data_IF_529438414028
#
_entry.id   IF_529438414028
#
_cell.length_a   1.000
_cell.length_b   1.000
_cell.length_c   1.000
_cell.angle_alpha   90.00
_cell.angle_beta   90.00
_cell.angle_gamma   90.00
#
_symmetry.space_group_name_H-M   'P 1'
#
loop_
_entity.id
_entity.type
_entity.pdbx_description
1 polymer ?
#
# COMPACT_ATOMS: atom_id res chain seq x y z
N UNK A 1 -1.27 1.35 -30.83
CA UNK A 1 0.24 1.06 -30.31
C UNK A 1 1.24 2.74 -30.48
N UNK A 2 1.34 3.27 -29.85
CA UNK A 2 2.04 4.65 -29.17
C UNK A 2 3.40 4.53 -29.01
N UNK A 3 4.35 5.18 -29.57
CA UNK A 3 5.63 5.02 -28.99
C UNK A 3 6.78 6.15 -29.31
N UNK A 4 7.48 7.24 -27.90
CA UNK A 4 8.36 8.00 -27.95
C UNK A 4 9.47 7.70 -27.50
N UNK A 5 10.50 7.88 -28.43
CA UNK A 5 12.23 7.75 -27.71
C UNK A 5 12.65 9.27 -28.59
N UNK A 6 13.43 9.29 -27.06
CA UNK A 6 14.17 10.16 -26.51
C UNK A 6 15.76 9.96 -25.91
N UNK A 7 16.47 10.89 -25.92
CA UNK A 7 17.73 10.71 -25.29
C UNK A 7 17.90 10.20 -23.85
N UNK A 8 17.16 10.75 -23.49
CA UNK A 8 16.80 10.51 -21.93
C UNK A 8 15.61 9.73 -21.19
N UNK A 9 14.36 9.00 -22.30
CA UNK A 9 13.79 7.82 -22.36
C UNK A 9 13.06 7.46 -23.44
N UNK A 10 12.11 5.97 -22.97
CA UNK A 10 11.84 5.60 -24.28
C UNK A 10 9.91 5.36 -23.75
N UNK A 11 9.02 6.02 -23.90
CA UNK A 11 7.86 5.72 -23.71
C UNK A 11 6.95 5.11 -24.63
N UNK A 12 6.68 4.06 -24.41
CA UNK A 12 5.41 3.06 -25.39
C UNK A 12 4.05 2.89 -24.42
N UNK A 13 3.56 2.75 -25.07
CA UNK A 13 1.69 2.75 -24.98
C UNK A 13 1.07 1.67 -25.87
N UNK A 14 1.00 0.19 -25.10
CA UNK A 14 0.21 -0.38 -25.47
C UNK A 14 -1.40 -0.64 -25.68
N UNK A 15 -1.71 0.01 -24.94
CA UNK A 15 -3.18 -0.03 -24.71
C UNK A 15 -3.71 0.34 -23.77
N UNK A 16 -2.99 -0.85 -22.28
CA UNK A 16 -3.30 -1.44 -21.18
C UNK A 16 -2.29 -0.45 -20.17
N UNK A 17 -1.22 -0.12 -20.92
CA UNK A 17 -0.23 0.49 -19.47
C UNK A 17 0.78 1.03 -20.67
N UNK A 18 1.47 2.38 -19.93
CA UNK A 18 2.74 3.09 -20.47
C UNK A 18 4.22 2.04 -19.89
N UNK A 19 4.88 2.01 -20.16
CA UNK A 19 6.02 1.68 -20.24
C UNK A 19 7.04 2.55 -20.38
N UNK A 20 7.47 2.85 -19.40
CA UNK A 20 8.48 4.08 -19.21
C UNK A 20 10.05 3.14 -19.20
N UNK A 21 10.96 3.23 -19.91
CA UNK A 21 12.47 2.95 -20.08
C UNK A 21 13.39 3.77 -19.98
N UNK A 22 14.24 4.22 -18.55
CA UNK A 22 14.68 5.48 -18.87
C UNK A 22 16.32 5.18 -19.73
N UNK A 23 16.85 6.56 -20.25
CA UNK A 23 17.88 6.95 -21.24
C UNK A 23 19.34 6.19 -20.24
N UNK A 24 19.99 5.82 -21.25
CA UNK A 24 21.23 5.84 -20.22
C UNK A 24 22.42 7.42 -20.43
N UNK A 25 22.00 8.34 -20.89
CA UNK A 25 23.17 9.36 -20.93
C UNK A 25 22.70 10.09 -19.44
N UNK A 26 23.66 10.84 -19.69
CA UNK A 26 24.54 11.23 -18.57
C UNK A 26 23.96 12.48 -17.83
N UNK A 27 22.56 13.42 -18.70
CA UNK A 27 21.63 14.06 -17.97
C UNK A 27 20.12 13.31 -17.30
N UNK A 28 20.28 12.04 -17.68
CA UNK A 28 19.24 10.97 -16.55
C UNK A 28 19.82 11.16 -15.59
N UNK A 29 18.53 11.56 -14.16
CA UNK A 29 19.22 11.47 -12.73
C UNK A 29 19.22 9.91 -12.26
N UNK A 30 20.39 9.93 -11.09
CA UNK A 30 20.43 7.99 -10.98
C UNK A 30 18.98 7.35 -10.61
N UNK A 31 18.60 8.24 -9.89
CA UNK A 31 16.79 7.50 -9.25
C UNK A 31 16.55 6.94 -10.10
N UNK A 32 16.45 7.48 -11.70
CA UNK A 32 15.80 6.96 -12.76
C UNK A 32 16.62 5.40 -13.13
N UNK A 33 18.00 5.68 -12.98
CA UNK A 33 18.38 4.84 -13.57
C UNK A 33 18.71 3.67 -12.77
N UNK A 34 18.62 4.07 -11.39
CA UNK A 34 18.31 2.76 -10.30
C UNK A 34 17.00 1.94 -10.18
N UNK A 35 16.03 2.66 -10.53
CA UNK A 35 14.50 2.16 -10.98
C UNK A 35 14.22 1.35 -11.90
N UNK A 36 15.21 1.58 -12.88
CA UNK A 36 14.91 1.13 -14.34
C UNK A 36 13.23 1.16 -14.99
N UNK A 37 13.32 0.32 -15.63
CA UNK A 37 11.67 0.29 -16.66
C UNK A 37 10.77 0.15 -15.21
N UNK A 38 9.77 1.04 -15.70
CA UNK A 38 8.39 1.11 -14.94
C UNK A 38 7.41 0.65 -15.87
N UNK A 39 6.65 0.31 -15.81
CA UNK A 39 4.95 -0.37 -16.20
C UNK A 39 3.78 0.37 -15.72
N UNK A 40 3.40 1.19 -16.18
CA UNK A 40 2.55 2.07 -15.56
C UNK A 40 1.25 1.95 -15.79
N UNK A 41 0.35 0.95 -15.06
CA UNK A 41 -1.00 0.60 -15.83
C UNK A 41 -1.98 1.42 -15.83
N UNK A 42 -2.81 1.19 -16.89
CA UNK A 42 -3.83 2.47 -17.42
C UNK A 42 -4.58 3.14 -16.09
N UNK A 43 -4.69 2.61 -14.88
CA UNK A 43 -5.71 2.70 -14.23
C UNK A 43 -5.25 3.36 -12.96
N UNK A 44 -3.69 3.60 -12.95
CA UNK A 44 -3.07 3.97 -12.28
C UNK A 44 -2.64 5.36 -13.04
N UNK A 45 -3.23 5.65 -13.82
CA UNK A 45 -2.99 6.87 -14.90
C UNK A 45 -4.30 7.90 -14.53
N UNK A 46 -3.77 9.38 -13.91
CA UNK A 46 -4.70 10.33 -13.69
C UNK A 46 -4.60 11.50 -14.53
N UNK A 47 -3.80 11.10 -15.51
CA UNK A 47 -3.25 12.16 -16.59
C UNK A 47 -2.52 12.18 -17.21
N UNK A 48 -2.36 12.66 -18.68
CA UNK A 48 -1.02 13.00 -19.04
C UNK A 48 -1.14 14.09 -20.31
N UNK A 49 -0.05 14.84 -20.45
CA UNK A 49 -0.25 16.61 -21.21
C UNK A 49 1.10 16.81 -21.71
N UNK A 50 1.27 17.41 -22.45
CA UNK A 50 2.42 17.92 -23.29
C UNK A 50 2.84 19.05 -23.85
N UNK A 51 3.93 19.75 -23.10
CA UNK A 51 4.18 21.10 -22.69
C UNK A 51 4.97 21.74 -23.89
N UNK A 52 4.70 22.28 -25.11
CA UNK A 52 5.60 22.51 -25.44
C UNK A 52 6.47 23.79 -25.19
N UNK A 53 7.39 23.68 -26.06
CA UNK A 53 8.52 24.61 -25.28
C UNK A 53 9.82 25.23 -26.33
N UNK A 54 9.93 26.53 -25.99
CA UNK A 54 11.17 27.19 -27.24
C UNK A 54 12.38 26.09 -27.74
N UNK A 55 12.87 25.10 -26.78
CA UNK A 55 13.82 24.23 -27.40
C UNK A 55 13.86 23.03 -27.07
N UNK A 56 13.11 22.80 -26.29
CA UNK A 56 12.51 21.18 -25.77
C UNK A 56 11.02 21.34 -25.57
N UNK A 57 10.03 20.47 -26.15
CA UNK A 57 8.88 20.21 -24.88
C UNK A 57 9.03 19.22 -23.93
N UNK A 58 7.94 19.02 -23.12
CA UNK A 58 7.45 18.30 -22.10
C UNK A 58 6.55 17.37 -22.21
N UNK A 59 6.61 16.09 -22.00
CA UNK A 59 5.88 14.88 -21.78
C UNK A 59 6.17 14.97 -20.23
N UNK A 60 4.32 14.86 -19.73
CA UNK A 60 4.09 14.73 -18.24
C UNK A 60 3.04 13.62 -18.17
N UNK A 61 3.74 12.53 -17.36
CA UNK A 61 2.24 11.19 -17.00
C UNK A 61 1.93 11.95 -15.35
N UNK A 62 1.03 11.92 -14.61
CA UNK A 62 0.42 12.15 -13.76
C UNK A 62 -0.61 11.10 -13.35
N UNK A 63 0.13 9.89 -12.28
CA UNK A 63 -0.49 9.42 -11.24
C UNK A 63 -1.70 9.66 -10.62
N UNK A 64 -2.72 9.10 -10.60
CA UNK A 64 -3.66 9.31 -9.68
C UNK A 64 -3.14 9.10 -7.79
N UNK A 65 -3.53 10.29 -7.43
CA UNK A 65 -3.70 10.37 -6.10
C UNK A 65 -3.39 9.01 -5.13
N UNK A 66 -2.38 8.50 -4.48
CA UNK A 66 -2.50 7.44 -3.74
C UNK A 66 -1.83 5.70 -4.58
N UNK A 67 -1.93 6.04 -5.76
CA UNK A 67 -1.22 5.16 -6.95
C UNK A 67 0.01 4.58 -6.81
N UNK A 68 1.02 5.64 -6.68
CA UNK A 68 2.62 5.24 -6.31
C UNK A 68 3.18 5.44 -5.36
N UNK A 69 3.70 4.81 -4.42
CA UNK A 69 4.70 4.70 -3.45
C UNK A 69 5.71 5.49 -3.33
N UNK A 70 6.12 6.04 -4.52
CA UNK A 70 7.23 7.07 -5.12
C UNK A 70 6.73 8.69 -4.95
N UNK A 71 5.07 8.77 -5.97
CA UNK A 71 4.79 9.42 -5.77
C UNK A 71 4.10 10.13 -4.70
N UNK A 72 3.80 9.07 -3.44
CA UNK A 72 3.08 9.39 -2.29
C UNK A 72 4.70 9.89 -1.05
N UNK A 73 5.29 9.37 -1.36
CA UNK A 73 6.66 9.79 -0.18
C UNK A 73 7.34 11.21 -0.65
N UNK A 74 7.27 11.14 -2.07
CA UNK A 74 8.43 12.70 -2.54
C UNK A 74 7.20 13.85 -2.69
N UNK A 75 6.30 13.58 -2.39
CA UNK A 75 4.80 14.69 -3.17
C UNK A 75 5.00 15.32 -4.09
N UNK A 76 5.75 15.11 -5.10
CA UNK A 76 6.18 16.08 -6.33
C UNK A 76 7.61 17.03 -6.59
N UNK A 77 7.93 16.43 -5.61
CA UNK A 77 9.34 17.49 -5.14
C UNK A 77 11.07 16.41 -5.55
N UNK A 78 10.60 15.97 -6.69
CA UNK A 78 11.88 15.19 -7.16
C UNK A 78 12.39 16.18 -8.15
N UNK A 79 13.94 16.60 -8.15
CA UNK A 79 14.37 16.85 -9.22
C UNK A 79 13.59 16.35 -10.49
N UNK A 80 13.66 17.26 -11.64
CA UNK A 80 12.79 17.19 -13.13
C UNK A 80 13.98 15.71 -13.48
N UNK A 81 15.31 16.10 -13.48
CA UNK A 81 16.18 14.92 -14.16
C UNK A 81 15.72 13.46 -13.51
N UNK A 82 15.29 13.36 -12.33
CA UNK A 82 15.20 12.27 -11.50
C UNK A 82 13.62 11.80 -11.28
N UNK A 83 12.76 12.65 -12.01
CA UNK A 83 10.91 12.75 -12.34
C UNK A 83 11.16 11.07 -13.27
N UNK A 84 10.68 10.29 -12.71
CA UNK A 84 10.26 8.89 -13.70
C UNK A 84 9.21 9.53 -14.64
N UNK A 85 8.10 9.89 -14.38
CA UNK A 85 7.22 10.61 -15.39
C UNK A 85 7.27 11.50 -16.12
N UNK A 86 8.27 11.96 -16.59
CA UNK A 86 8.64 13.09 -17.25
C UNK A 86 9.55 12.75 -18.40
N UNK A 87 9.75 13.27 -19.82
CA UNK A 87 10.19 12.76 -20.86
C UNK A 87 10.43 14.30 -21.58
N UNK A 88 11.54 14.93 -21.63
CA UNK A 88 12.57 15.89 -22.69
C UNK A 88 11.56 15.53 -23.99
N UNK A 89 11.24 15.96 -24.88
CA UNK A 89 10.71 15.98 -25.91
C UNK A 89 11.45 16.68 -27.00
N UNK A 90 12.08 16.50 -27.89
CA UNK A 90 12.78 17.31 -28.96
C UNK A 90 12.05 17.92 -29.79
N UNK A 91 12.74 19.00 -30.68
CA UNK A 91 11.14 19.65 -31.61
C UNK A 91 10.75 19.36 -32.46
N UNK A 92 11.31 18.67 -32.88
CA UNK A 92 11.05 17.85 -34.05
C UNK A 92 10.39 16.64 -33.83
N UNK A 93 9.66 16.02 -32.64
CA UNK A 93 9.12 14.94 -32.23
C UNK A 93 7.72 15.44 -30.99
N UNK A 94 7.40 16.84 -31.56
CA UNK A 94 6.46 17.46 -31.08
C UNK A 94 5.17 16.86 -31.41
N UNK A 95 5.17 16.14 -33.07
CA UNK A 95 3.55 15.69 -32.96
C UNK A 95 3.59 14.03 -32.49
N UNK A 96 4.39 13.79 -32.21
CA UNK A 96 4.86 12.43 -32.08
C UNK A 96 4.34 12.29 -30.44
N UNK A 97 4.99 13.31 -29.60
CA UNK A 97 4.19 13.33 -28.72
C UNK A 97 2.46 14.08 -28.23
N UNK A 98 2.39 14.81 -29.22
CA UNK A 98 0.79 14.98 -28.93
C UNK A 98 -0.43 13.70 -28.73
N UNK A 99 0.36 13.28 -30.22
CA UNK A 99 -0.03 11.87 -30.84
C UNK A 99 -0.21 10.90 -29.47
N UNK A 100 1.13 11.12 -28.79
CA UNK A 100 0.80 9.84 -27.84
C UNK A 100 -0.21 10.28 -26.61
N UNK A 101 0.30 11.33 -26.43
CA UNK A 101 -0.76 12.15 -25.33
C UNK A 101 -2.35 11.67 -25.77
N UNK A 102 -2.80 12.11 -27.19
CA UNK A 102 -4.24 11.58 -27.37
C UNK A 102 -4.70 10.19 -27.32
N UNK A 103 -3.25 9.16 -27.96
CA UNK A 103 -3.82 7.94 -27.53
C UNK A 103 -3.94 7.68 -26.43
N UNK A 104 -3.21 8.16 -24.93
CA UNK A 104 -3.41 7.59 -24.04
C UNK A 104 -5.04 7.96 -23.07
N UNK A 105 -4.77 9.14 -23.55
CA UNK A 105 -6.28 10.05 -22.90
C UNK A 105 -7.73 9.13 -23.72
N UNK A 106 -7.51 8.65 -24.77
CA UNK A 106 -8.52 8.30 -25.54
C UNK A 106 -8.83 6.63 -25.30
N UNK A 107 -7.73 6.31 -24.77
CA UNK A 107 -7.93 4.89 -24.09
C UNK A 107 -8.68 4.82 -22.24
N UNK A 108 -7.77 6.24 -21.90
CA UNK A 108 -8.55 6.36 -20.34
C UNK A 108 -10.56 6.43 -20.87
N UNK A 109 -10.47 7.51 -21.56
CA UNK A 109 -11.98 7.48 -21.83
C UNK A 109 -12.72 6.56 -22.72
N UNK A 110 -12.27 5.26 -23.00
CA UNK A 110 -13.00 4.08 -23.79
C UNK A 110 -12.88 3.39 -22.32
N UNK A 111 -11.93 3.08 -21.38
CA UNK A 111 -11.66 2.36 -20.60
C UNK A 111 -12.70 2.82 -19.28
N UNK A 112 -13.25 3.94 -19.11
CA UNK A 112 -13.80 4.53 -18.11
C UNK A 112 -12.50 4.70 -16.85
N UNK A 113 -11.70 4.87 -17.01
CA UNK A 113 -10.80 4.64 -15.70
C UNK A 113 -10.85 5.99 -15.14
N UNK A 114 -11.82 5.99 -13.60
CA UNK A 114 -11.92 6.50 -12.56
C UNK A 114 -10.70 7.18 -12.02
N UNK A 115 -10.86 8.92 -12.19
CA UNK A 115 -9.76 9.81 -12.09
C UNK A 115 -9.55 9.87 -10.04
N UNK A 116 -10.42 9.49 -9.48
CA UNK A 116 -10.36 9.63 -7.93
C UNK A 116 -9.12 9.23 -7.24
N UNK A 117 -9.01 9.45 -6.29
CA UNK A 117 -7.96 8.46 -4.75
C UNK A 117 -7.81 7.43 -5.23
N UNK A 118 -6.81 6.70 -5.20
CA UNK A 118 -6.86 5.18 -4.88
C UNK A 118 -6.51 5.20 -3.31
N UNK A 119 -7.27 3.93 -2.66
CA UNK A 119 -7.10 3.22 -1.55
C UNK A 119 -5.89 2.44 -1.31
N UNK A 120 -5.47 1.89 -2.05
CA UNK A 120 -3.84 1.20 -2.60
C UNK A 120 -3.11 1.64 -3.43
N UNK A 121 -2.17 1.16 -3.26
CA UNK A 121 -0.79 1.16 -4.61
C UNK A 121 -1.27 0.41 -5.54
N UNK A 122 -1.33 1.29 -6.66
CA UNK A 122 -1.43 0.24 -8.54
C UNK A 122 -0.10 0.46 -8.87
N UNK A 123 1.05 1.39 -8.21
CA UNK A 123 2.29 0.54 -9.05
C UNK A 123 2.87 -0.24 -7.76
N UNK A 124 3.76 -0.90 -8.39
CA UNK A 124 4.68 -2.14 -7.41
C UNK A 124 5.93 -1.16 -6.74
N UNK A 125 6.33 -1.36 -5.43
CA UNK A 125 7.20 -0.55 -4.89
C UNK A 125 8.65 -0.92 -5.41
N UNK A 126 9.60 0.01 -5.35
CA UNK A 126 11.23 -0.24 -5.47
C UNK A 126 11.59 -1.86 -5.41
N UNK A 127 12.18 -2.56 -6.35
CA UNK A 127 12.64 -3.79 -6.02
C UNK A 127 13.82 -3.97 -4.48
N UNK A 128 13.41 -4.87 -3.56
CA UNK A 128 14.17 -5.00 -2.82
C UNK A 128 15.32 -6.48 -2.61
N UNK A 129 16.36 -6.42 -2.32
CA UNK A 129 17.12 -5.36 -1.39
C UNK A 129 17.67 -4.29 -2.13
N UNK A 130 17.76 -3.02 -1.67
CA UNK A 130 18.29 -2.25 -1.47
C UNK A 130 19.03 -1.55 -0.58
N UNK A 131 20.48 -0.33 -1.71
CA UNK A 131 21.73 -0.20 -0.40
C UNK A 131 22.10 1.12 -1.06
N UNK A 132 21.83 2.29 -0.94
CA UNK A 132 21.99 3.79 -1.08
C UNK A 132 22.58 4.44 -0.13
N UNK A 133 24.09 5.05 -0.30
CA UNK A 133 25.12 5.92 0.72
C UNK A 133 24.53 7.50 -0.35
N UNK A 134 24.35 8.36 0.53
CA UNK A 134 23.97 9.67 0.47
C UNK A 134 23.55 10.67 1.80
N UNK A 135 24.27 11.52 1.69
CA UNK A 135 24.28 12.46 2.74
C UNK A 135 25.38 11.85 4.29
N UNK A 136 24.31 12.12 4.82
CA UNK A 136 25.40 11.76 6.51
C UNK A 136 25.48 9.73 6.82
N UNK A 137 24.38 9.06 6.12
CA UNK A 137 24.09 7.84 5.90
C UNK A 137 24.01 7.29 4.93
N UNK A 138 24.61 5.20 4.75
CA UNK A 138 23.61 4.96 3.96
C UNK A 138 23.09 4.11 4.72
N UNK A 139 21.21 4.19 3.86
CA UNK A 139 20.39 3.69 4.20
C UNK A 139 20.00 2.14 3.57
N UNK A 140 19.72 1.35 4.23
CA UNK A 140 19.62 0.31 3.37
C UNK A 140 18.68 -0.37 4.26
N UNK A 141 17.51 -1.14 3.10
CA UNK A 141 16.40 -1.66 3.17
C UNK A 141 16.27 -3.45 2.48
N UNK A 142 15.43 -4.44 3.26
CA UNK A 142 15.85 -5.82 2.82
C UNK A 142 14.16 -6.14 2.34
N UNK A 143 13.50 -5.33 3.06
CA UNK A 143 11.94 -5.93 2.45
C UNK A 143 11.38 -5.90 4.40
N UNK A 144 12.24 -6.24 5.08
CA UNK A 144 11.40 -6.34 6.80
C UNK A 144 12.46 -4.95 7.47
N UNK A 145 13.37 -5.14 7.77
CA UNK A 145 14.35 -4.19 7.84
C UNK A 145 14.91 -2.90 7.16
N UNK A 146 15.39 -1.95 8.08
CA UNK A 146 15.67 -0.55 7.94
C UNK A 146 17.47 -0.62 8.76
N UNK A 147 17.92 -0.52 7.97
CA UNK A 147 19.49 -0.33 8.51
C UNK A 147 20.23 1.20 7.66
N UNK A 148 20.35 2.14 8.87
CA UNK A 148 21.12 3.64 8.91
C UNK A 148 22.73 3.13 9.38
N UNK A 149 23.42 3.72 7.88
CA UNK A 149 25.29 2.81 8.67
C UNK A 149 25.45 5.00 8.43
N UNK A 150 26.07 5.19 9.76
CA UNK A 150 26.48 6.84 9.98
C UNK A 150 27.80 6.47 9.22
N UNK A 151 28.14 7.77 8.24
CA UNK A 151 29.39 8.25 7.62
C UNK A 151 30.26 9.33 8.41
N UNK A 152 31.46 9.41 8.06
CA UNK A 152 32.36 10.58 8.70
C UNK A 152 31.78 12.16 9.31
N UNK A 153 30.71 12.15 7.87
CA UNK A 153 30.07 12.99 8.05
C UNK A 153 28.85 13.19 9.18
N UNK A 154 28.36 12.65 10.10
CA UNK A 154 27.43 12.48 10.65
C UNK A 154 27.40 13.01 12.10
N UNK A 155 26.69 13.43 12.33
CA UNK A 155 27.03 13.95 13.74
C UNK A 155 26.94 13.10 14.72
N UNK A 156 27.99 13.77 16.29
CA UNK A 156 28.39 13.10 16.92
C UNK A 156 27.36 12.54 18.12
N UNK A 157 25.97 13.09 17.99
CA UNK A 157 25.13 12.46 18.56
C UNK A 157 24.32 11.32 17.96
N UNK A 158 24.39 11.13 16.97
CA UNK A 158 23.97 9.94 16.17
C UNK A 158 24.90 9.05 16.22
N UNK A 159 26.38 9.31 15.67
CA UNK A 159 27.55 7.96 15.78
C UNK A 159 27.28 7.42 17.06
N UNK A 160 27.89 8.12 17.93
CA UNK A 160 27.69 7.42 19.12
C UNK A 160 26.92 6.41 19.33
N UNK A 161 25.86 6.11 18.88
CA UNK A 161 24.67 5.29 19.72
C UNK A 161 25.16 3.93 18.49
N UNK A 162 26.22 4.16 17.60
CA UNK A 162 26.00 3.01 16.52
C UNK A 162 25.12 3.33 15.03
N UNK A 163 25.13 2.33 14.14
CA UNK A 163 24.08 1.92 13.54
C UNK A 163 22.93 2.03 13.96
N UNK A 164 21.96 2.63 13.08
CA UNK A 164 20.39 2.54 13.66
C UNK A 164 19.38 1.79 12.45
N UNK A 165 19.14 0.35 13.27
CA UNK A 165 18.19 -0.94 13.29
C UNK A 165 17.02 -0.64 13.40
N UNK A 166 15.77 -0.83 12.54
CA UNK A 166 14.25 -1.32 13.55
C UNK A 166 13.84 -2.01 11.79
N UNK A 167 12.83 -2.39 12.68
CA UNK A 167 11.58 -3.16 11.63
C UNK A 167 10.57 -2.11 10.87
N UNK A 168 10.09 -2.54 9.50
CA UNK A 168 9.10 -1.56 9.28
C UNK A 168 7.85 -2.07 9.65
N UNK A 169 7.51 -3.02 10.30
CA UNK A 169 6.31 -3.07 11.53
C UNK A 169 6.53 -2.10 12.22
N UNK A 170 7.12 -1.42 12.55
CA UNK A 170 7.52 -0.69 14.00
C UNK A 170 7.98 0.89 13.60
N UNK A 171 7.72 1.18 11.93
CA UNK A 171 7.74 2.19 11.27
C UNK A 171 5.84 3.08 11.53
N UNK A 172 5.83 4.04 12.41
CA UNK A 172 4.29 5.20 11.69
C UNK A 172 4.66 5.81 10.70
N UNK A 173 5.49 6.17 10.12
CA UNK A 173 5.68 7.05 8.94
C UNK A 173 7.24 7.13 8.51
N UNK A 174 7.05 7.66 7.06
CA UNK A 174 8.13 7.62 6.57
C UNK A 174 8.34 9.20 5.60
N UNK A 175 8.97 9.57 6.15
CA UNK A 175 8.99 11.02 5.19
C UNK A 175 10.67 11.39 4.68
N UNK A 176 10.09 12.04 3.15
CA UNK A 176 11.11 12.36 2.39
C UNK A 176 11.53 13.93 2.00
N UNK A 177 11.89 14.62 2.29
CA UNK A 177 12.19 15.96 2.04
C UNK A 177 13.90 16.12 1.01
N UNK A 178 13.82 17.04 -0.40
CA UNK A 178 15.22 17.67 -1.17
C UNK A 178 15.40 18.49 -0.21
N UNK A 179 17.27 18.35 -0.39
CA UNK A 179 17.88 19.92 0.25
C UNK A 179 16.93 21.11 -0.49
N UNK A 180 17.09 22.15 -0.74
CA UNK A 180 16.52 23.32 -1.04
C UNK A 180 17.64 24.67 -0.72
N UNK A 181 17.97 25.30 -1.40
CA UNK A 181 19.48 26.46 -0.87
C UNK A 181 20.16 25.78 -0.61
N UNK A 182 19.88 26.42 0.99
CA UNK A 182 21.33 26.23 2.29
C UNK A 182 20.25 25.25 2.86
N UNK A 183 19.11 24.54 2.85
CA UNK A 183 18.38 24.14 4.02
C UNK A 183 18.52 22.60 3.20
N UNK A 184 19.58 21.65 4.15
CA UNK A 184 19.47 20.09 3.93
C UNK A 184 17.94 19.45 4.20
N UNK A 185 18.12 18.52 3.10
CA UNK A 185 16.70 17.83 3.17
C UNK A 185 17.02 16.68 3.92
N UNK A 186 15.84 15.77 4.02
CA UNK A 186 16.31 14.37 4.80
C UNK A 186 15.24 13.33 4.13
N UNK A 187 15.96 12.13 4.96
CA UNK A 187 15.03 10.78 4.87
C UNK A 187 15.13 10.40 6.48
N UNK A 188 13.23 10.95 6.84
CA UNK A 188 13.17 10.70 8.08
C UNK A 188 12.08 9.66 8.26
N UNK A 189 12.27 8.16 9.29
CA UNK A 189 11.44 7.23 10.03
C UNK A 189 11.09 7.73 11.03
N UNK A 190 9.32 7.57 11.43
CA UNK A 190 8.89 7.77 12.89
C UNK A 190 8.34 6.62 13.37
N UNK A 191 9.13 6.07 14.13
CA UNK A 191 8.44 4.84 14.89
C UNK A 191 7.42 4.69 15.96
N UNK A 192 6.52 3.20 15.79
CA UNK A 192 5.82 3.35 16.77
C UNK A 192 6.19 4.06 18.38
N UNK A 193 5.46 4.42 19.13
CA UNK A 193 5.53 5.10 20.21
C UNK A 193 6.15 6.14 20.51
N UNK A 194 7.36 6.36 18.85
CA UNK A 194 8.66 7.42 19.24
C UNK A 194 7.75 9.29 19.76
N UNK A 195 8.55 9.64 20.43
CA UNK A 195 8.42 10.84 21.27
C UNK A 195 8.22 11.74 20.42
N UNK A 196 8.29 13.06 20.56
CA UNK A 196 8.36 14.10 19.69
C UNK A 196 9.96 14.37 18.91
N UNK A 197 9.93 13.88 17.89
CA UNK A 197 11.38 13.94 16.98
C UNK A 197 12.14 15.07 17.48
N UNK A 198 13.41 14.94 17.46
CA UNK A 198 14.36 16.20 17.28
C UNK A 198 14.46 16.71 16.17
N UNK A 199 15.31 17.59 15.99
CA UNK A 199 15.69 18.55 14.71
C UNK A 199 16.50 17.09 13.97
N UNK A 200 16.33 17.23 12.44
CA UNK A 200 16.35 16.07 11.90
C UNK A 200 18.19 15.92 11.85
N UNK A 201 19.05 16.65 12.25
CA UNK A 201 20.76 16.91 12.55
C UNK A 201 20.61 15.48 14.09
N UNK A 202 20.05 15.80 14.97
CA UNK A 202 19.82 14.59 16.13
C UNK A 202 19.50 13.42 16.27
N UNK A 203 18.47 13.55 15.29
CA UNK A 203 17.33 12.10 15.38
C UNK A 203 18.26 10.85 14.65
N UNK A 204 17.93 10.05 15.21
CA UNK A 204 18.49 8.60 14.71
C UNK A 204 18.11 8.11 13.86
N UNK A 205 16.55 8.24 13.57
CA UNK A 205 15.95 7.82 12.89
C UNK A 205 15.66 8.56 11.33
N UNK A 206 16.92 9.80 11.36
CA UNK A 206 16.60 10.94 10.18
C UNK A 206 18.38 10.13 9.89
N UNK A 207 18.11 10.50 8.35
CA UNK A 207 19.56 11.12 7.43
C UNK A 207 19.21 12.27 6.69
N UNK A 208 20.29 12.81 7.27
CA UNK A 208 20.35 14.11 6.27
C UNK A 208 21.12 14.75 4.82
N UNK A 209 20.44 15.23 3.77
CA UNK A 209 20.92 15.43 2.56
C UNK A 209 20.94 16.81 2.37
N UNK A 210 22.14 16.30 1.75
CA UNK A 210 23.25 17.49 1.31
C UNK A 210 23.18 18.32 0.08
N UNK A 211 22.35 17.72 -0.84
CA UNK A 211 22.26 18.35 -2.28
C UNK A 211 23.00 17.65 -3.27
N UNK A 212 23.56 16.63 -2.92
CA UNK A 212 24.11 15.94 -3.96
C UNK A 212 23.38 14.91 -4.88
N UNK A 213 24.26 14.57 -6.15
CA UNK A 213 23.65 13.86 -6.99
C UNK A 213 23.02 12.40 -6.45
N UNK A 214 23.22 11.92 -5.61
CA UNK A 214 22.63 10.51 -4.78
C UNK A 214 21.41 11.06 -3.98
N UNK A 215 21.17 11.96 -3.26
CA UNK A 215 20.11 12.25 -2.60
C UNK A 215 19.06 12.10 -3.07
N UNK A 216 18.21 12.34 -4.00
CA UNK A 216 17.09 11.22 -4.70
C UNK A 216 16.98 9.90 -4.60
N UNK A 217 18.22 8.97 -4.47
CA UNK A 217 18.36 7.59 -3.87
C UNK A 217 17.45 7.31 -3.01
N UNK A 218 17.32 8.10 -1.59
CA UNK A 218 16.68 8.13 -0.42
C UNK A 218 15.86 8.06 -0.39
N UNK A 219 14.91 8.79 -1.85
CA UNK A 219 13.65 8.45 -1.86
C UNK A 219 12.87 7.42 -2.51
N UNK A 220 13.56 6.29 -2.90
CA UNK A 220 13.35 4.72 -2.95
C UNK A 220 13.80 3.95 -2.01
N UNK A 221 13.83 3.82 -1.57
CA UNK A 221 14.44 3.71 0.45
C UNK A 221 12.69 4.03 0.77
N UNK A 222 12.71 4.87 1.14
CA UNK A 222 11.25 5.76 1.50
C UNK A 222 10.03 4.99 1.02
N UNK A 223 10.39 5.34 -0.33
CA UNK A 223 9.26 4.33 -1.55
C UNK A 223 8.91 2.68 -0.75
N UNK A 224 9.68 2.19 -0.89
CA UNK A 224 10.09 0.70 -0.83
C UNK A 224 9.92 0.26 0.67
N UNK A 225 9.66 1.22 1.66
CA UNK A 225 9.40 1.21 3.35
C UNK A 225 7.77 1.45 3.05
N UNK A 226 7.45 2.45 2.47
CA UNK A 226 5.77 2.95 2.17
C UNK A 226 5.16 2.12 2.34
N UNK A 227 5.52 1.02 0.36
CA UNK A 227 4.78 0.55 -0.02
C UNK A 227 4.38 -0.56 0.49
N UNK A 228 5.44 -1.30 2.15
CA UNK A 228 4.95 -1.69 3.21
C UNK A 228 3.83 -1.70 4.40
N UNK A 229 4.29 -0.59 4.33
CA UNK A 229 3.14 0.36 5.65
C UNK A 229 1.52 -0.14 5.16
N UNK A 230 0.49 0.38 6.19
CA UNK A 230 -0.54 0.71 5.35
C UNK A 230 -0.68 1.99 4.54
N UNK A 231 -1.76 1.11 3.52
CA UNK A 231 -1.45 3.05 2.90
C UNK A 231 -2.31 4.04 3.17
N UNK A 232 -2.06 5.11 3.17
CA UNK A 232 -2.32 6.36 4.17
C UNK A 232 -3.66 6.71 3.81
N UNK A 233 -4.62 6.42 2.35
CA UNK A 233 -5.88 6.33 2.18
C UNK A 233 -6.60 5.24 2.45
N UNK A 234 -6.20 4.03 3.01
CA UNK A 234 -6.59 2.85 2.96
C UNK A 234 -8.29 2.91 4.32
N UNK A 235 -9.25 3.01 3.92
CA UNK A 235 -10.42 2.67 5.20
C UNK A 235 -9.56 2.40 6.29
N UNK A 236 -9.86 3.06 7.51
CA UNK A 236 -9.26 2.38 8.38
C UNK A 236 -9.69 0.96 8.77
N UNK A 237 -9.23 -0.19 9.37
CA UNK A 237 -9.92 -1.75 9.56
C UNK A 237 -10.88 -1.46 10.70
N UNK A 238 -11.84 -1.65 10.15
CA UNK A 238 -13.26 -1.94 11.11
C UNK A 238 -12.94 -2.58 11.67
N UNK A 239 -12.71 -2.03 13.38
CA UNK A 239 -12.59 -3.06 14.59
C UNK A 239 -13.80 -4.23 14.11
N UNK A 240 -12.54 -5.49 13.97
CA UNK A 240 -13.14 -6.88 13.66
C UNK A 240 -14.07 -7.11 15.07
N UNK A 241 -15.59 -6.76 14.23
CA UNK A 241 -17.04 -6.99 15.29
C UNK A 241 -16.41 -8.91 15.45
N UNK A 242 -16.44 -9.15 16.97
CA UNK A 242 -16.16 -10.45 16.76
C UNK A 242 -17.06 -11.17 16.11
N UNK A 243 -16.26 -11.88 14.83
CA UNK A 243 -17.84 -13.04 14.54
C UNK A 243 -18.06 -13.71 15.92
N UNK A 244 -19.45 -13.38 15.80
CA UNK A 244 -19.87 -14.50 16.87
C UNK A 244 -19.60 -15.95 16.54
N UNK A 245 -18.73 -16.16 17.41
CA UNK A 245 -17.97 -17.88 17.94
C UNK A 245 -19.07 -18.59 17.29
N UNK A 246 -18.72 -19.46 16.66
CA UNK A 246 -20.20 -20.40 16.22
C UNK A 246 -19.99 -21.31 17.78
N UNK A 247 -21.77 -20.81 18.04
CA UNK A 247 -21.89 -21.52 19.39
C UNK A 247 -21.68 -23.37 19.34
N UNK A 248 -20.29 -23.68 19.45
CA UNK A 248 -20.21 -24.83 19.91
C UNK A 248 -21.21 -24.98 20.95
N UNK A 249 -22.05 -26.24 21.27
CA UNK A 249 -22.67 -26.57 21.68
C UNK A 249 -22.82 -26.12 22.99
N UNK A 250 -23.54 -24.94 23.13
CA UNK A 250 -24.40 -24.66 24.78
C UNK A 250 -25.42 -25.33 25.14
N UNK A 251 -25.49 -26.71 25.85
CA UNK A 251 -25.88 -27.81 26.14
C UNK A 251 -26.80 -26.31 27.89
N UNK A 252 -28.21 -26.93 27.42
CA UNK A 252 -28.90 -25.71 28.74
C UNK A 252 -28.90 -26.46 29.70
N UNK A 253 -27.84 -25.44 30.42
CA UNK A 253 -27.64 -25.94 32.34
C UNK A 253 -29.29 -25.35 32.55
N UNK A 254 -30.18 -25.84 32.65
CA UNK A 254 -31.19 -25.47 33.45
C UNK A 254 -31.30 -26.27 34.89
N UNK A 255 -30.64 -25.49 35.99
CA UNK A 255 -30.68 -26.05 37.07
C UNK A 255 -32.29 -26.50 37.68
N UNK A 256 -32.23 -27.75 38.27
CA UNK A 256 -33.51 -28.29 38.31
C UNK A 256 -34.53 -27.61 39.46
N UNK A 257 -35.90 -27.75 38.51
CA UNK A 257 -37.16 -27.81 39.76
C UNK A 257 -38.07 -29.03 39.45
N UNK A 258 -38.39 -29.64 40.73
CA UNK A 258 -39.31 -30.70 40.78
C UNK A 258 -40.64 -30.64 40.41
N UNK A 259 -40.49 -30.30 39.20
CA UNK A 259 -42.09 -29.96 38.24
C UNK A 259 -41.97 -31.30 37.60
N UNK A 260 -41.13 -32.54 37.20
CA UNK A 260 -41.24 -33.23 36.21
C UNK A 260 -41.95 -34.68 36.15
N UNK A 261 -42.06 -35.21 37.12
CA UNK A 261 -43.07 -36.06 37.93
C UNK A 261 -44.79 -35.91 37.27
N UNK A 262 -44.87 -34.85 37.68
CA UNK A 262 -46.73 -34.21 37.57
C UNK A 262 -46.99 -34.15 36.05
N UNK A 263 -45.85 -33.58 35.48
CA UNK A 263 -45.65 -33.00 33.70
C UNK A 263 -45.80 -34.66 32.57
N UNK A 264 -45.03 -35.54 33.02
CA UNK A 264 -45.03 -36.67 32.36
C UNK A 264 -46.22 -37.85 32.45
N UNK A 265 -46.61 -37.44 33.47
CA UNK A 265 -48.21 -38.50 34.10
C UNK A 265 -49.48 -37.43 33.35
N UNK A 266 -49.22 -36.47 33.19
CA UNK A 266 -49.76 -35.76 32.35
C UNK A 266 -50.10 -36.47 31.16
N UNK A 267 -48.81 -36.00 30.23
CA UNK A 267 -48.41 -36.35 29.32
C UNK A 267 -48.64 -38.00 28.41
N UNK A 268 -48.65 -38.69 29.64
CA UNK A 268 -49.33 -40.39 29.40
C UNK A 268 -50.44 -40.20 29.52
N UNK A 269 -51.40 -39.20 30.07
CA UNK A 269 -52.68 -39.48 30.18
C UNK A 269 -53.49 -38.86 28.84
N UNK A 270 -52.90 -37.63 28.26
CA UNK A 270 -53.01 -37.27 27.10
C UNK A 270 -53.01 -37.78 25.95
N UNK A 271 -51.55 -38.52 25.92
CA UNK A 271 -51.43 -39.86 24.89
C UNK A 271 -52.46 -40.87 25.38
N UNK A 272 -52.85 -41.70 26.54
CA UNK A 272 -53.53 -42.35 26.45
C UNK A 272 -55.11 -42.36 25.69
N UNK A 273 -55.30 -40.96 26.11
CA UNK A 273 -56.77 -40.40 25.12
C UNK A 273 -56.66 -40.15 24.08
N UNK A 274 -56.02 -40.39 23.85
CA UNK A 274 -55.12 -39.81 21.86
C UNK A 274 -55.32 -41.31 21.05
N UNK A 275 -55.01 -42.53 21.88
CA UNK A 275 -55.17 -43.67 21.38
C UNK A 275 -56.85 -43.99 21.97
N UNK A 276 -56.89 -44.05 22.29
CA UNK A 276 -58.60 -44.32 23.02
C UNK A 276 -59.88 -43.74 22.39
N UNK A 277 -59.59 -42.42 21.68
CA UNK A 277 -60.47 -41.77 20.28
C UNK A 277 -59.77 -41.99 19.35
N UNK A 278 -59.21 -43.35 18.87
CA UNK A 278 -58.72 -43.83 17.62
C UNK A 278 -58.01 -43.50 16.74
N UNK A 279 -57.24 -41.93 17.45
CA UNK A 279 -56.78 -40.81 16.75
C UNK A 279 -55.39 -41.39 16.56
N UNK A 280 -54.58 -41.86 17.28
CA UNK A 280 -53.49 -42.72 17.95
C UNK A 280 -53.38 -44.27 17.12
N UNK A 281 -52.26 -45.19 16.34
CA UNK A 281 -52.60 -46.04 16.44
C UNK A 281 -51.46 -46.70 17.32
N UNK A 282 -51.80 -48.11 17.42
CA UNK A 282 -51.26 -48.82 18.70
C UNK A 282 -49.75 -48.90 18.99
N UNK A 283 -49.07 -48.37 17.78
CA UNK A 283 -47.63 -48.63 17.24
C UNK A 283 -47.29 -47.20 17.70
N UNK A 284 -47.90 -46.40 17.03
CA UNK A 284 -47.71 -44.71 17.50
C UNK A 284 -47.68 -44.63 18.52
N UNK A 285 -48.86 -44.94 19.39
CA UNK A 285 -49.07 -44.70 20.62
C UNK A 285 -48.29 -45.55 21.67
N UNK A 286 -47.52 -46.62 21.36
CA UNK A 286 -46.18 -47.31 21.84
C UNK A 286 -44.83 -46.41 21.65
N UNK A 287 -44.88 -45.67 20.63
CA UNK A 287 -43.49 -45.01 20.15
C UNK A 287 -43.78 -43.76 21.47
N UNK A 288 -44.61 -43.02 21.05
CA UNK A 288 -44.66 -42.00 21.65
C UNK A 288 -44.63 -42.30 23.43
N UNK A 289 -44.78 -43.48 23.83
CA UNK A 289 -45.06 -43.86 25.12
C UNK A 289 -43.52 -43.96 25.44
N UNK A 290 -42.47 -44.60 24.47
CA UNK A 290 -41.19 -44.61 24.86
C UNK A 290 -40.24 -43.66 24.44
N UNK A 291 -41.00 -42.81 24.04
CA UNK A 291 -40.38 -41.17 23.41
C UNK A 291 -40.54 -40.37 25.11
N UNK A 292 -41.73 -40.53 25.48
CA UNK A 292 -41.95 -39.64 26.86
C UNK A 292 -41.08 -40.05 28.11
N UNK A 293 -41.29 -42.10 28.17
CA UNK A 293 -40.60 -42.32 29.24
C UNK A 293 -39.10 -42.32 28.97
N UNK A 294 -38.28 -42.36 27.87
CA UNK A 294 -36.55 -42.32 27.60
C UNK A 294 -35.95 -41.10 27.44
N UNK A 295 -36.98 -39.54 27.94
CA UNK A 295 -37.07 -38.49 27.92
C UNK A 295 -36.45 -38.05 29.63
N UNK A 296 -36.43 -39.19 30.15
CA UNK A 296 -36.65 -38.97 31.97
C UNK A 296 -35.65 -39.98 32.40
#
# INVERSE_FOLDING_TARGET
MAEIIQKDGTWTFDGDAVRIVPGRDKGVGLLRQHLGEVVVPLRAIGGISYEPGRKAGRLRLRLRDGADPLVQVTGGRLPESSDPYRLSVESDRSGVAEYFVDAVRNALLLDQVDPGPCDAYLMPGPPVPLSFGAGDATASFDGDRVVLDWNWTTEEAKRSGGPCEFRVADVRAVDWSPSKGLDNGWLRFTLEGAAKAPAPKYDRCTVELFGFKKDPLMALVAAAVAVRMPHPAAPEPEPERPLPLPLADAAPALAGEPADHDTLLRRLREVGELHQSGILTADEFSAAKAAILGRF
#
